data_IF_131703900026
#
_entry.id   IF_131703900026
#
_cell.length_a   1.000
_cell.length_b   1.000
_cell.length_c   1.000
_cell.angle_alpha   90.00
_cell.angle_beta   90.00
_cell.angle_gamma   90.00
#
_symmetry.space_group_name_H-M   'P 1'
#
loop_
_entity.id
_entity.type
_entity.pdbx_description
1 polymer ?
#
# COMPACT_ATOMS: atom_id res chain seq x y z
N UNK A 1 31.39 -6.90 8.13
CA UNK A 1 29.77 -7.54 7.84
C UNK A 1 29.49 -7.79 9.02
N UNK A 2 28.01 -6.96 9.02
CA UNK A 2 26.78 -7.18 9.69
C UNK A 2 26.10 -8.08 9.05
N UNK A 3 25.14 -8.85 9.61
CA UNK A 3 24.76 -9.77 9.22
C UNK A 3 23.32 -9.21 9.65
N UNK A 4 22.24 -8.49 8.92
CA UNK A 4 21.27 -8.53 9.26
C UNK A 4 20.30 -9.21 9.85
N UNK A 5 20.13 -9.34 11.14
CA UNK A 5 18.98 -10.67 11.21
C UNK A 5 17.39 -10.67 10.39
N UNK A 6 18.26 -12.11 9.46
CA UNK A 6 16.66 -12.23 9.08
C UNK A 6 15.37 -12.14 9.77
N UNK A 7 14.48 -11.30 9.90
CA UNK A 7 12.97 -11.48 10.77
C UNK A 7 12.74 -12.75 9.68
N UNK A 8 12.99 -13.81 10.26
CA UNK A 8 11.72 -14.95 10.08
C UNK A 8 10.52 -15.03 10.14
N UNK A 9 9.72 -15.05 8.82
CA UNK A 9 8.69 -14.35 9.22
C UNK A 9 7.71 -15.62 9.47
N UNK A 10 6.97 -15.34 10.71
CA UNK A 10 6.48 -16.47 11.69
C UNK A 10 5.28 -16.86 10.91
N UNK A 11 4.99 -18.19 10.77
CA UNK A 11 3.79 -18.36 9.64
C UNK A 11 2.96 -18.25 10.62
N UNK A 12 1.50 -17.87 9.73
CA UNK A 12 0.36 -17.64 10.93
C UNK A 12 -0.04 -18.74 11.68
N UNK A 13 -0.21 -18.19 13.18
CA UNK A 13 -0.63 -18.91 13.85
C UNK A 13 -1.97 -19.68 13.17
N UNK A 14 -2.43 -20.94 12.96
CA UNK A 14 -3.77 -21.53 12.59
C UNK A 14 -4.28 -22.33 13.79
N UNK A 15 -5.54 -22.42 14.32
CA UNK A 15 -6.09 -23.24 15.14
C UNK A 15 -5.33 -24.61 15.41
N UNK A 16 -4.88 -25.13 16.65
CA UNK A 16 -4.62 -26.61 16.91
C UNK A 16 -5.46 -27.61 15.91
N UNK A 17 -4.55 -28.33 15.32
CA UNK A 17 -5.62 -29.58 14.74
C UNK A 17 -6.27 -30.38 15.66
N UNK A 18 -7.54 -30.76 15.07
CA UNK A 18 -8.67 -31.34 15.72
C UNK A 18 -8.27 -33.18 15.65
N UNK A 19 -8.95 -33.35 15.83
CA UNK A 19 -9.14 -34.97 14.92
C UNK A 19 -9.10 -34.85 13.60
N UNK A 20 -7.77 -35.77 13.32
CA UNK A 20 -7.41 -35.77 11.85
C UNK A 20 -7.99 -37.01 11.35
N UNK A 21 -8.61 -36.59 9.63
CA UNK A 21 -8.80 -37.95 8.71
C UNK A 21 -7.84 -39.26 9.18
N UNK A 22 -6.66 -39.57 9.92
CA UNK A 22 -6.04 -40.23 10.13
C UNK A 22 -6.36 -40.81 11.41
N UNK A 23 -7.38 -40.80 12.24
CA UNK A 23 -8.16 -41.06 13.43
C UNK A 23 -9.04 -42.04 12.97
N UNK A 24 -9.43 -43.01 13.78
CA UNK A 24 -11.02 -43.90 13.70
C UNK A 24 -11.91 -43.16 14.18
N UNK A 25 -11.90 -41.77 14.91
CA UNK A 25 -12.57 -41.23 15.61
C UNK A 25 -13.30 -39.80 15.01
N UNK A 26 -12.56 -39.39 13.13
CA UNK A 26 -12.98 -38.97 12.76
C UNK A 26 -14.40 -38.40 12.24
N UNK A 27 -15.10 -39.77 12.09
CA UNK A 27 -16.15 -39.30 11.64
C UNK A 27 -17.42 -39.20 12.51
N UNK A 28 -16.89 -38.75 13.70
CA UNK A 28 -17.57 -38.33 15.13
C UNK A 28 -17.20 -37.13 15.07
N UNK A 29 -15.96 -36.75 14.54
CA UNK A 29 -15.64 -34.81 14.72
C UNK A 29 -16.92 -34.17 13.69
N UNK A 30 -16.96 -35.18 12.33
CA UNK A 30 -17.67 -34.63 11.62
C UNK A 30 -18.93 -34.59 11.36
N UNK A 31 -19.03 -35.56 12.96
CA UNK A 31 -20.96 -35.93 12.81
C UNK A 31 -21.13 -34.29 13.67
N UNK A 32 -20.67 -33.70 14.64
CA UNK A 32 -20.67 -32.87 15.77
C UNK A 32 -20.07 -31.44 14.81
N UNK A 33 -19.47 -31.18 13.92
CA UNK A 33 -19.60 -30.56 13.04
C UNK A 33 -20.39 -29.69 12.34
N UNK A 34 -21.14 -31.14 11.72
CA UNK A 34 -22.24 -30.82 10.90
C UNK A 34 -23.47 -30.44 11.66
N UNK A 35 -23.49 -30.79 12.82
CA UNK A 35 -25.06 -30.39 13.79
C UNK A 35 -24.35 -28.81 14.40
N UNK A 36 -23.43 -28.31 14.49
CA UNK A 36 -22.83 -27.50 15.10
C UNK A 36 -23.29 -26.46 13.99
N UNK A 37 -22.99 -26.61 12.69
CA UNK A 37 -23.47 -25.82 11.42
C UNK A 37 -24.75 -25.92 11.13
N UNK A 38 -25.73 -26.72 11.51
CA UNK A 38 -26.98 -27.13 10.95
C UNK A 38 -27.29 -25.94 12.00
N UNK A 39 -27.13 -25.80 13.19
CA UNK A 39 -27.68 -24.98 14.29
C UNK A 39 -27.23 -23.35 14.26
N UNK A 40 -26.06 -22.89 13.19
CA UNK A 40 -25.63 -21.85 12.82
C UNK A 40 -26.71 -21.29 12.09
N UNK A 41 -27.45 -19.88 12.54
CA UNK A 41 -28.27 -19.61 11.96
C UNK A 41 -27.59 -17.82 11.04
N UNK A 42 -28.02 -17.88 10.05
CA UNK A 42 -27.39 -16.75 9.14
C UNK A 42 -26.21 -16.56 8.41
N UNK A 43 -26.21 -16.30 7.31
CA UNK A 43 -25.67 -16.56 5.89
C UNK A 43 -23.59 -15.81 6.56
N UNK A 44 -24.00 -14.65 7.01
CA UNK A 44 -22.89 -14.39 7.99
C UNK A 44 -21.54 -15.49 8.89
N UNK A 45 -22.77 -15.62 9.67
CA UNK A 45 -22.36 -16.54 10.89
C UNK A 45 -21.99 -17.47 10.48
N UNK A 46 -23.22 -18.25 9.32
CA UNK A 46 -22.30 -19.54 8.55
C UNK A 46 -21.00 -19.40 7.97
N UNK A 47 -20.90 -18.20 7.12
CA UNK A 47 -19.58 -17.74 6.49
C UNK A 47 -18.39 -17.92 7.73
N UNK A 48 -18.27 -17.24 9.01
CA UNK A 48 -17.71 -17.24 9.89
C UNK A 48 -17.27 -18.83 10.68
N UNK A 49 -18.52 -19.97 10.86
CA UNK A 49 -18.61 -20.96 11.14
C UNK A 49 -17.48 -21.53 10.22
N UNK A 50 -17.54 -21.71 8.67
CA UNK A 50 -17.16 -22.48 7.57
C UNK A 50 -15.17 -21.84 7.70
N UNK A 51 -15.23 -20.90 7.85
CA UNK A 51 -13.87 -20.16 7.56
C UNK A 51 -13.12 -20.80 9.08
N UNK A 52 -13.47 -20.92 9.95
CA UNK A 52 -13.10 -21.86 11.44
C UNK A 52 -12.93 -23.16 10.79
N UNK A 53 -13.77 -23.78 10.51
CA UNK A 53 -13.14 -25.18 10.21
C UNK A 53 -12.72 -25.35 9.00
N UNK A 54 -12.31 -24.64 7.97
CA UNK A 54 -11.40 -24.55 7.10
C UNK A 54 -9.77 -24.06 7.60
N UNK A 55 -10.24 -23.43 8.71
CA UNK A 55 -8.47 -23.54 9.72
C UNK A 55 -8.39 -24.18 10.22
N UNK A 56 -9.25 -25.31 10.97
CA UNK A 56 -8.94 -26.24 11.53
C UNK A 56 -8.31 -27.17 10.52
N UNK A 57 -9.17 -27.63 9.26
CA UNK A 57 -8.81 -28.58 8.17
C UNK A 57 -7.64 -28.50 7.42
N UNK A 58 -7.00 -27.18 7.25
CA UNK A 58 -5.76 -26.49 7.07
C UNK A 58 -4.59 -27.13 8.35
N UNK A 59 -5.37 -26.57 8.94
CA UNK A 59 -4.29 -27.26 10.27
C UNK A 59 -3.67 -28.77 10.65
N UNK A 60 -4.80 -29.39 10.07
CA UNK A 60 -4.45 -30.97 10.10
C UNK A 60 -4.15 -31.42 8.83
N UNK A 61 -3.98 -30.67 7.76
CA UNK A 61 -3.54 -31.04 6.56
C UNK A 61 -1.70 -30.67 6.59
N UNK A 62 -1.80 -29.59 7.49
CA UNK A 62 -0.03 -29.29 7.91
C UNK A 62 0.09 -30.77 8.96
N UNK A 63 0.07 -30.90 9.96
CA UNK A 63 0.32 -32.31 10.63
C UNK A 63 0.68 -33.57 10.09
N UNK A 64 -0.50 -33.30 8.89
CA UNK A 64 -0.74 -34.92 8.45
C UNK A 64 0.42 -34.81 7.23
N UNK A 65 0.85 -33.89 6.15
CA UNK A 65 2.01 -33.43 5.72
C UNK A 65 3.22 -33.72 6.03
N UNK A 66 3.59 -33.07 7.41
CA UNK A 66 4.72 -33.21 8.20
C UNK A 66 4.71 -35.18 8.79
N UNK A 67 4.08 -35.53 8.61
CA UNK A 67 4.24 -37.04 8.98
C UNK A 67 4.65 -37.24 7.31
N UNK A 68 4.16 -37.25 6.85
CA UNK A 68 4.25 -37.98 4.84
C UNK A 68 2.70 -39.07 5.43
N UNK A 69 1.63 -38.70 5.52
CA UNK A 69 0.43 -39.24 5.72
C UNK A 69 -0.52 -39.50 4.48
N UNK A 70 -0.84 -39.74 3.77
CA UNK A 70 -1.60 -39.82 2.94
C UNK A 70 -3.17 -39.19 2.90
N UNK A 71 -3.45 -39.21 4.07
CA UNK A 71 -4.13 -38.68 4.70
C UNK A 71 -4.67 -37.02 4.67
N UNK A 72 -3.62 -36.74 3.93
CA UNK A 72 -2.94 -35.28 3.84
C UNK A 72 -4.18 -34.48 2.62
N UNK A 73 -4.16 -35.48 1.22
CA UNK A 73 -5.03 -34.52 0.26
C UNK A 73 -6.49 -34.88 0.76
N UNK A 74 -6.97 -35.88 2.01
CA UNK A 74 -8.29 -35.76 2.42
C UNK A 74 -8.37 -34.31 3.14
N UNK A 75 -7.48 -34.08 3.67
CA UNK A 75 -7.97 -32.92 4.59
C UNK A 75 -7.90 -31.51 4.07
N UNK A 76 -7.19 -31.58 2.88
CA UNK A 76 -7.21 -30.77 1.89
C UNK A 76 -8.30 -30.46 0.88
N UNK A 77 -8.83 -31.76 0.53
CA UNK A 77 -10.19 -32.04 -0.16
C UNK A 77 -11.45 -31.33 1.04
N UNK A 78 -10.97 -31.62 2.13
CA UNK A 78 -11.90 -30.82 3.41
C UNK A 78 -11.89 -29.09 3.24
N UNK A 79 -10.37 -28.85 3.44
CA UNK A 79 -10.53 -27.23 3.64
C UNK A 79 -11.01 -26.70 2.42
N UNK A 80 -10.90 -27.40 1.00
CA UNK A 80 -11.54 -26.90 0.12
C UNK A 80 -12.87 -26.65 0.01
N UNK A 81 -13.77 -27.94 0.85
CA UNK A 81 -15.17 -27.87 0.82
C UNK A 81 -15.68 -26.47 1.64
N UNK A 82 -15.15 -27.01 3.05
CA UNK A 82 -15.22 -25.67 4.09
C UNK A 82 -15.05 -24.38 3.60
N UNK A 83 -13.81 -23.49 2.88
CA UNK A 83 -13.75 -22.73 2.54
C UNK A 83 -15.28 -22.24 1.32
N UNK A 84 -15.02 -22.82 0.25
CA UNK A 84 -15.99 -22.75 -0.94
C UNK A 84 -17.31 -22.28 -0.06
N UNK A 85 -17.86 -22.93 0.78
CA UNK A 85 -19.30 -22.59 1.51
C UNK A 85 -19.35 -21.40 2.40
N UNK A 86 -17.77 -21.19 2.92
CA UNK A 86 -17.39 -19.75 3.65
C UNK A 86 -17.56 -18.69 2.59
N UNK A 87 -16.83 -18.70 1.59
CA UNK A 87 -16.90 -17.62 0.19
C UNK A 87 -18.09 -17.58 -0.16
N UNK A 88 -18.77 -18.54 -0.39
CA UNK A 88 -20.52 -18.43 -0.92
C UNK A 88 -21.41 -17.92 0.03
N UNK A 89 -21.30 -18.23 1.49
CA UNK A 89 -21.96 -17.71 2.57
C UNK A 89 -21.39 -16.54 2.94
N UNK A 90 -20.85 -15.33 3.02
CA UNK A 90 -20.04 -14.26 2.81
C UNK A 90 -20.53 -13.44 1.75
N UNK A 91 -20.29 -14.17 0.43
CA UNK A 91 -20.96 -13.12 -0.60
C UNK A 91 -22.25 -12.79 -0.43
N UNK A 92 -23.03 -14.38 -0.35
CA UNK A 92 -24.80 -14.10 -0.57
C UNK A 92 -25.18 -13.25 0.56
N UNK A 93 -24.65 -12.92 2.38
CA UNK A 93 -24.67 -12.23 3.01
C UNK A 93 -24.68 -10.54 2.90
N UNK A 94 -23.80 -10.20 1.76
CA UNK A 94 -23.71 -9.06 1.57
C UNK A 94 -22.46 -8.47 3.33
N UNK A 95 -22.43 -9.02 4.25
CA UNK A 95 -21.85 -8.58 5.31
C UNK A 95 -20.64 -8.28 5.11
N UNK A 96 -19.91 -7.29 5.66
CA UNK A 96 -18.98 -6.37 5.53
C UNK A 96 -17.91 -7.48 6.51
N UNK A 97 -18.06 -7.76 7.55
CA UNK A 97 -17.33 -8.28 8.47
C UNK A 97 -17.19 -10.07 8.33
N UNK A 98 -18.14 -10.68 7.39
CA UNK A 98 -18.16 -11.81 6.77
C UNK A 98 -17.16 -12.07 5.34
N UNK A 99 -17.21 -10.85 4.73
CA UNK A 99 -16.37 -10.14 3.91
C UNK A 99 -15.27 -10.54 4.16
N UNK A 100 -14.44 -9.43 5.17
CA UNK A 100 -13.14 -9.51 5.72
C UNK A 100 -12.80 -10.33 6.41
N UNK A 101 -13.66 -11.09 7.13
CA UNK A 101 -12.98 -12.25 7.60
C UNK A 101 -12.35 -13.55 6.85
N UNK A 102 -13.42 -13.81 5.35
CA UNK A 102 -12.93 -14.43 4.46
C UNK A 102 -11.37 -13.63 3.52
N UNK A 103 -11.12 -12.49 3.85
CA UNK A 103 -10.50 -11.76 3.03
C UNK A 103 -8.91 -11.99 3.80
N UNK A 104 -9.27 -12.12 5.47
CA UNK A 104 -8.33 -12.22 6.44
C UNK A 104 -7.84 -13.70 6.54
N UNK A 105 -8.89 -14.46 6.35
CA UNK A 105 -8.33 -15.83 6.00
C UNK A 105 -7.88 -16.26 5.40
N UNK A 106 -7.99 -15.88 3.81
CA UNK A 106 -7.43 -16.16 2.99
C UNK A 106 -5.99 -15.50 2.65
N UNK A 107 -5.43 -14.79 3.23
CA UNK A 107 -3.91 -14.18 3.60
C UNK A 107 -3.21 -15.28 4.58
N UNK A 108 -3.92 -15.73 5.46
CA UNK A 108 -3.30 -16.79 6.20
C UNK A 108 -3.22 -18.25 5.78
N UNK A 109 -4.33 -18.46 5.10
CA UNK A 109 -4.21 -19.72 4.36
C UNK A 109 -3.44 -20.49 3.33
N UNK A 110 -2.86 -19.20 2.28
CA UNK A 110 -2.30 -19.07 1.39
C UNK A 110 -0.62 -19.71 1.66
N UNK A 111 -0.33 -18.28 2.71
CA UNK A 111 1.11 -18.76 3.22
C UNK A 111 1.41 -20.62 3.62
N UNK A 112 0.38 -20.72 4.39
CA UNK A 112 -0.02 -22.67 5.17
C UNK A 112 -0.20 -23.20 4.18
N UNK A 113 -0.43 -23.06 3.38
CA UNK A 113 -0.88 -24.11 2.13
C UNK A 113 0.72 -24.11 1.30
N UNK A 114 1.26 -22.83 0.75
CA UNK A 114 2.60 -22.94 -0.10
C UNK A 114 3.54 -24.07 1.13
N UNK A 115 3.71 -23.53 1.95
CA UNK A 115 4.33 -24.29 2.85
C UNK A 115 4.22 -25.44 3.14
N UNK A 116 2.96 -25.92 3.15
CA UNK A 116 2.26 -27.39 3.32
C UNK A 116 2.96 -27.91 2.00
N UNK A 117 2.56 -27.44 0.60
CA UNK A 117 2.73 -28.14 -0.58
C UNK A 117 4.19 -28.30 -0.94
N UNK A 118 5.10 -28.06 -0.33
CA UNK A 118 6.91 -28.19 -0.74
C UNK A 118 6.85 -29.65 0.49
N UNK A 119 6.28 -29.82 1.22
CA UNK A 119 6.32 -31.13 2.05
C UNK A 119 5.06 -32.18 1.94
N UNK A 120 4.22 -31.93 1.36
CA UNK A 120 3.51 -33.52 0.90
C UNK A 120 3.65 -34.45 0.03
N UNK A 121 3.24 -35.81 0.31
CA UNK A 121 3.56 -36.97 -0.94
C UNK A 121 3.17 -36.22 -2.14
N UNK A 122 3.55 -36.60 -3.63
CA UNK A 122 3.14 -36.18 -4.28
C UNK A 122 1.93 -36.50 -5.25
N UNK A 123 1.16 -37.37 -4.59
CA UNK A 123 -0.08 -37.75 -5.15
C UNK A 123 -0.96 -36.69 -4.19
N UNK A 124 -0.88 -35.89 -3.34
CA UNK A 124 -1.21 -34.87 -2.49
C UNK A 124 -0.93 -33.73 -3.73
N UNK A 125 -0.10 -33.00 -3.77
CA UNK A 125 0.67 -31.72 -4.59
C UNK A 125 -0.68 -31.00 -5.29
N UNK A 126 -1.20 -32.13 -6.19
CA UNK A 126 -2.23 -31.54 -7.22
C UNK A 126 -3.89 -31.33 -6.33
N UNK A 127 -3.92 -31.62 -5.66
CA UNK A 127 -4.98 -31.29 -4.41
C UNK A 127 -4.65 -30.45 -3.77
N UNK A 128 -3.24 -29.76 -3.00
CA UNK A 128 -3.01 -29.06 -2.54
C UNK A 128 -2.59 -27.44 -3.48
N UNK A 129 -2.57 -27.44 -4.73
CA UNK A 129 -2.05 -26.33 -5.26
C UNK A 129 -3.74 -26.28 -5.78
N UNK A 130 -4.76 -27.26 -5.65
CA UNK A 130 -6.01 -26.69 -6.49
C UNK A 130 -6.06 -26.07 -5.32
N UNK A 131 -6.04 -26.27 -4.06
CA UNK A 131 -6.61 -25.50 -2.77
C UNK A 131 -6.43 -24.50 -2.32
N UNK A 132 -4.95 -24.13 -3.26
CA UNK A 132 -3.75 -23.07 -3.04
C UNK A 132 -4.95 -21.69 -4.14
N UNK A 133 -4.77 -22.32 -5.03
CA UNK A 133 -5.79 -21.72 -6.10
C UNK A 133 -6.97 -21.24 -6.15
N UNK A 134 -7.94 -21.58 -5.43
CA UNK A 134 -9.10 -21.80 -4.31
C UNK A 134 -9.08 -20.80 -3.83
N UNK A 135 -8.04 -20.81 -3.39
CA UNK A 135 -7.56 -20.06 -1.34
C UNK A 135 -7.64 -17.80 -2.46
N UNK A 136 -6.40 -18.18 -3.36
CA UNK A 136 -6.24 -16.90 -4.09
C UNK A 136 -7.74 -16.08 -4.87
N UNK A 137 -7.95 -17.42 -5.58
CA UNK A 137 -9.53 -16.96 -5.92
C UNK A 137 -10.61 -16.21 -5.32
N UNK A 138 -10.41 -16.84 -3.68
CA UNK A 138 -11.48 -16.64 -2.56
C UNK A 138 -11.26 -14.84 -2.35
N UNK A 139 -10.34 -15.25 -1.90
CA UNK A 139 -9.18 -13.45 -1.50
C UNK A 139 -9.94 -12.38 -2.55
N UNK A 140 -9.43 -12.68 -3.58
CA UNK A 140 -9.51 -11.80 -4.75
C UNK A 140 -11.14 -11.54 -4.26
N UNK A 141 -11.57 -12.36 -4.94
CA UNK A 141 -13.70 -12.43 -5.19
C UNK A 141 -14.50 -11.90 -3.70
N UNK A 142 -13.79 -12.03 -2.55
CA UNK A 142 -14.63 -11.64 -1.30
C UNK A 142 -13.60 -10.53 -1.33
N UNK A 143 -12.65 -9.37 -1.83
CA UNK A 143 -11.66 -8.34 -1.44
C UNK A 143 -12.71 -7.19 -2.14
N UNK A 144 -12.92 -7.72 -3.78
CA UNK A 144 -14.20 -7.27 -4.59
C UNK A 144 -15.27 -7.26 -3.71
N UNK A 145 -15.89 -7.69 -3.12
CA UNK A 145 -17.40 -7.50 -2.82
C UNK A 145 -17.00 -7.11 -1.60
N UNK A 146 -16.18 -7.00 -1.11
CA UNK A 146 -15.73 -6.10 0.80
C UNK A 146 -15.87 -4.65 -0.41
N UNK A 147 -14.88 -4.52 -1.01
CA UNK A 147 -14.56 -3.00 -1.85
C UNK A 147 -15.77 -2.57 -2.26
N UNK A 148 -16.34 -3.20 -2.94
CA UNK A 148 -18.37 -3.10 -3.11
C UNK A 148 -19.02 -2.40 -2.07
N UNK A 149 -19.47 -3.34 -0.87
CA UNK A 149 -19.91 -3.09 0.16
C UNK A 149 -19.45 -1.79 1.16
N UNK A 150 -18.25 -1.85 1.71
CA UNK A 150 -17.56 -1.37 2.22
C UNK A 150 -15.99 -0.79 1.84
N UNK A 151 -15.91 0.16 0.77
CA UNK A 151 -14.86 0.47 0.55
C UNK A 151 -13.67 0.86 1.22
N UNK A 152 -13.57 1.53 2.08
CA UNK A 152 -12.95 2.22 2.70
C UNK A 152 -12.04 1.06 3.49
N UNK A 153 -13.03 0.33 3.92
CA UNK A 153 -13.23 -1.47 4.72
C UNK A 153 -12.20 -1.91 3.51
N UNK A 154 -12.33 -1.86 2.46
CA UNK A 154 -11.71 -2.64 0.98
C UNK A 154 -10.42 -2.44 1.09
N UNK A 155 -10.15 -1.09 0.76
CA UNK A 155 -8.80 -0.56 0.23
C UNK A 155 -7.95 -1.30 1.27
N UNK A 156 -8.45 -1.16 2.95
CA UNK A 156 -7.47 -1.36 3.85
C UNK A 156 -7.18 -2.62 3.92
N UNK A 157 -8.57 -3.76 3.71
CA UNK A 157 -7.77 -5.24 3.91
C UNK A 157 -7.28 -5.59 2.48
N UNK A 158 -7.46 -4.81 1.35
CA UNK A 158 -6.85 -4.86 0.27
C UNK A 158 -4.95 -4.84 0.08
N UNK A 159 -4.89 -3.33 0.86
CA UNK A 159 -3.84 -3.02 1.07
C UNK A 159 -2.78 -3.99 2.05
N UNK A 160 -3.56 -4.07 3.29
CA UNK A 160 -2.79 -5.10 4.12
C UNK A 160 -1.99 -6.64 3.16
N UNK A 161 -3.40 -7.25 2.41
CA UNK A 161 -3.02 -8.22 1.65
C UNK A 161 -1.60 -8.18 0.29
N UNK A 162 -2.11 -7.05 -0.16
CA UNK A 162 -1.07 -6.85 -0.77
C UNK A 162 0.11 -6.55 -0.48
N UNK A 163 0.37 -5.84 0.65
CA UNK A 163 1.69 -5.73 1.26
C UNK A 163 2.20 -6.74 1.49
N UNK A 164 1.71 -8.13 2.30
CA UNK A 164 2.16 -9.04 2.49
C UNK A 164 2.68 -10.02 1.28
N UNK A 165 1.80 -9.74 0.58
CA UNK A 165 2.23 -10.41 -0.86
C UNK A 165 3.29 -9.91 -1.30
N UNK A 166 4.07 -8.48 -1.15
CA UNK A 166 4.93 -7.83 -1.46
C UNK A 166 6.58 -8.13 -0.42
N UNK A 167 5.86 -8.31 0.19
CA UNK A 167 6.85 -9.24 1.53
C UNK A 167 7.34 -10.40 1.21
N UNK A 168 6.51 -11.27 0.89
CA UNK A 168 6.78 -12.69 0.47
C UNK A 168 7.45 -12.76 -0.92
N UNK A 169 7.45 -11.94 -2.19
CA UNK A 169 7.83 -11.41 -2.70
C UNK A 169 9.02 -11.50 -2.85
N UNK A 170 9.78 -10.35 -2.15
CA UNK A 170 10.86 -9.87 -1.41
C UNK A 170 11.49 -10.91 -1.27
N UNK A 171 11.20 -11.64 -0.29
CA UNK A 171 11.65 -13.34 0.54
C UNK A 171 11.98 -14.16 -0.98
N UNK A 172 11.13 -14.66 -1.86
CA UNK A 172 10.81 -15.34 -3.12
C UNK A 172 12.01 -14.78 -3.67
N UNK A 173 12.61 -13.35 -4.14
CA UNK A 173 13.41 -12.63 -4.62
C UNK A 173 15.30 -13.10 -4.07
N UNK A 174 15.06 -12.80 -2.72
CA UNK A 174 16.44 -13.13 -1.84
C UNK A 174 16.89 -14.70 -1.89
N UNK A 175 15.77 -15.65 -1.57
CA UNK A 175 16.23 -16.85 -2.09
C UNK A 175 16.27 -17.44 -2.88
N UNK A 176 16.10 -16.31 -4.79
CA UNK A 176 16.22 -16.23 -5.78
C UNK A 176 15.22 -17.91 -6.41
N UNK A 177 14.24 -17.81 -5.96
CA UNK A 177 13.16 -18.67 -6.01
C UNK A 177 11.98 -17.91 -7.25
N UNK A 178 13.02 -17.92 -8.89
CA UNK A 178 12.06 -17.14 -9.29
C UNK A 178 10.84 -17.40 -9.97
N UNK A 179 10.17 -19.18 -10.12
CA UNK A 179 9.16 -19.22 -10.22
C UNK A 179 8.05 -18.87 -9.11
N UNK A 180 8.51 -18.79 -8.22
CA UNK A 180 7.89 -18.19 -6.87
C UNK A 180 7.48 -17.12 -6.73
N UNK A 181 8.64 -16.01 -7.17
CA UNK A 181 8.29 -14.79 -7.11
C UNK A 181 7.38 -14.33 -8.27
N UNK A 182 7.52 -14.88 -9.49
CA UNK A 182 6.26 -14.55 -10.38
C UNK A 182 4.91 -14.60 -10.30
N UNK A 183 4.72 -16.28 -9.54
CA UNK A 183 3.50 -16.11 -8.96
C UNK A 183 2.93 -14.88 -7.67
N UNK A 184 3.94 -14.56 -7.31
CA UNK A 184 3.50 -13.78 -5.93
C UNK A 184 3.09 -13.02 -6.55
N UNK A 185 3.95 -11.76 -7.69
CA UNK A 185 4.21 -10.63 -8.39
C UNK A 185 2.30 -10.95 -9.51
N UNK A 186 1.76 -12.14 -9.51
CA UNK A 186 0.60 -12.35 -10.67
C UNK A 186 -0.59 -12.29 -9.43
N UNK A 187 -0.33 -13.01 -8.32
CA UNK A 187 -0.89 -13.09 -7.49
C UNK A 187 -1.66 -11.58 -6.38
N UNK A 188 -0.17 -10.90 -5.96
CA UNK A 188 -0.55 -9.43 -5.92
C UNK A 188 -1.44 -8.68 -6.61
N UNK A 189 -0.93 -8.73 -8.48
CA UNK A 189 -2.14 -7.65 -9.18
C UNK A 189 -3.25 -7.96 -9.42
N UNK A 190 -3.89 -9.66 -8.95
CA UNK A 190 -4.94 -9.95 -8.58
C UNK A 190 -5.54 -9.15 -7.47
N UNK A 191 -4.96 -9.28 -6.47
CA UNK A 191 -5.07 -8.28 -5.16
C UNK A 191 -5.58 -6.98 -5.33
N UNK A 192 -4.31 -6.43 -5.88
CA UNK A 192 -4.52 -4.82 -6.29
C UNK A 192 -5.82 -4.23 -6.85
N UNK A 193 -5.96 -5.65 -8.01
CA UNK A 193 -6.72 -5.15 -9.20
C UNK A 193 -8.48 -5.14 -8.33
N UNK A 194 -8.23 -6.08 -7.36
CA UNK A 194 -9.60 -6.09 -6.94
C UNK A 194 -10.08 -4.92 -6.06
N UNK A 195 -9.42 -3.92 -5.66
CA UNK A 195 -9.71 -3.00 -4.76
C UNK A 195 -9.03 -1.60 -5.13
N UNK A 196 -8.14 -1.44 -6.03
CA UNK A 196 -8.09 -0.55 -6.94
C UNK A 196 -8.85 0.60 -7.45
N UNK A 197 -10.00 0.06 -7.83
CA UNK A 197 -11.21 0.78 -8.16
C UNK A 197 -12.44 1.18 -6.89
N UNK A 198 -11.94 1.32 -6.12
CA UNK A 198 -12.88 1.28 -4.94
C UNK A 198 -12.90 2.60 -4.41
N UNK A 199 -11.70 3.73 -4.88
CA UNK A 199 -12.25 5.20 -4.18
C UNK A 199 -12.87 5.90 -4.76
N UNK A 200 -13.35 5.93 -6.19
CA UNK A 200 -14.36 6.38 -7.09
C UNK A 200 -14.59 8.51 -6.37
N UNK A 201 -13.97 8.60 -6.45
CA UNK A 201 -13.62 10.79 -5.98
C UNK A 201 -14.47 10.42 -4.33
N UNK A 202 -14.34 9.20 -3.58
CA UNK A 202 -14.77 9.69 -2.10
C UNK A 202 -13.55 10.13 -1.47
N UNK A 203 -13.56 11.25 -1.26
CA UNK A 203 -12.08 12.01 -0.53
C UNK A 203 -11.32 10.81 0.72
N UNK A 204 -12.45 10.15 1.55
CA UNK A 204 -11.64 9.52 2.82
C UNK A 204 -10.78 8.04 1.97
N UNK A 205 -12.01 7.13 1.32
CA UNK A 205 -11.50 6.31 0.80
C UNK A 205 -10.09 6.61 -0.55
N UNK A 206 -9.98 7.82 -1.24
CA UNK A 206 -8.93 8.16 -1.97
C UNK A 206 -8.19 8.36 -0.81
N UNK A 207 -8.07 9.33 0.00
CA UNK A 207 -6.87 9.66 1.21
C UNK A 207 -6.44 8.18 1.44
N UNK A 208 -7.28 7.35 2.20
CA UNK A 208 -6.38 6.09 2.65
C UNK A 208 -5.81 4.72 1.65
N UNK A 209 -6.53 5.20 0.76
CA UNK A 209 -5.62 4.24 -0.43
C UNK A 209 -4.43 5.02 -1.31
N UNK A 210 -4.46 6.29 -1.19
CA UNK A 210 -3.37 7.04 -1.48
C UNK A 210 -1.91 6.80 -0.53
N UNK A 211 -2.53 6.46 1.11
CA UNK A 211 -1.41 6.40 2.33
C UNK A 211 -1.32 4.81 1.70
N UNK A 212 -1.92 4.21 1.57
CA UNK A 212 -1.41 2.70 1.96
C UNK A 212 -0.86 2.32 0.61
N UNK A 213 -1.10 3.05 -0.82
CA UNK A 213 -0.45 2.87 -1.94
C UNK A 213 1.53 3.28 -1.53
N UNK A 214 1.44 4.79 -0.93
CA UNK A 214 3.33 4.58 -0.53
C UNK A 214 3.71 3.52 0.59
N UNK A 215 3.04 2.91 1.09
CA UNK A 215 3.47 1.65 1.80
C UNK A 215 4.06 0.70 0.90
N UNK A 216 2.92 0.01 0.24
CA UNK A 216 3.28 -1.34 -0.82
C UNK A 216 4.31 -0.87 -2.00
N UNK A 217 4.27 0.44 -2.33
CA UNK A 217 5.48 1.09 -3.13
C UNK A 217 6.96 0.53 -2.99
N UNK A 218 7.23 0.95 -1.32
CA UNK A 218 7.69 0.67 -0.72
C UNK A 218 8.26 -0.53 -0.07
N UNK A 219 7.65 -1.94 0.03
CA UNK A 219 7.84 -3.02 -0.17
C UNK A 219 8.18 -3.55 -1.65
N UNK A 220 7.56 -2.80 -2.55
CA UNK A 220 8.30 -3.38 -4.21
C UNK A 220 9.57 -2.55 -4.42
N UNK A 221 9.57 -1.89 -3.93
CA UNK A 221 11.13 -1.24 -3.85
C UNK A 221 12.50 -2.58 -3.19
N UNK A 222 12.11 -3.28 -2.28
CA UNK A 222 12.79 -3.61 -1.44
C UNK A 222 12.95 -5.12 -1.92
N UNK A 223 11.85 -5.42 -2.56
CA UNK A 223 11.77 -6.77 -3.57
C UNK A 223 12.10 -6.79 -4.79
N UNK A 224 12.42 -4.95 -5.18
CA UNK A 224 13.21 -5.00 -6.81
C UNK A 224 14.43 -4.98 -6.72
N UNK A 225 15.12 -4.25 -5.18
CA UNK A 225 16.46 -4.26 -5.14
C UNK A 225 17.01 -6.01 -5.00
N UNK A 226 16.09 -6.53 -4.17
CA UNK A 226 16.60 -7.97 -3.84
C UNK A 226 16.58 -9.32 -4.98
N UNK A 227 15.98 -8.57 -5.92
CA UNK A 227 15.45 -8.94 -7.55
C UNK A 227 16.99 -8.65 -8.41
N UNK A 228 17.30 -7.32 -8.22
CA UNK A 228 18.39 -6.95 -9.19
C UNK A 228 19.99 -7.46 -8.40
N UNK A 229 19.82 -7.54 -6.87
CA UNK A 229 21.04 -8.25 -6.38
C UNK A 229 21.39 -9.54 -6.87
N UNK A 230 20.65 -10.32 -7.44
CA UNK A 230 20.70 -11.63 -7.68
C UNK A 230 21.30 -11.27 -9.42
N UNK A 231 21.39 -10.77 -10.25
CA UNK A 231 21.96 -10.84 -11.37
C UNK A 231 20.94 -11.43 -12.63
N UNK A 232 19.31 -11.08 -12.13
CA UNK A 232 18.22 -11.69 -12.80
C UNK A 232 17.32 -10.47 -13.22
N UNK A 233 17.42 -10.04 -14.35
CA UNK A 233 17.29 -8.88 -15.26
C UNK A 233 15.82 -8.80 -15.43
N UNK A 234 15.22 -9.53 -15.74
CA UNK A 234 13.91 -9.74 -16.20
C UNK A 234 12.80 -9.74 -14.77
N UNK A 235 13.03 -10.02 -13.48
CA UNK A 235 12.46 -10.41 -12.90
C UNK A 235 12.39 -9.15 -12.21
N UNK A 236 13.83 -8.72 -12.16
CA UNK A 236 13.43 -7.13 -11.18
C UNK A 236 13.06 -6.11 -12.07
N UNK A 237 12.44 -6.68 -13.48
CA UNK A 237 11.34 -5.70 -14.37
C UNK A 237 10.08 -5.95 -14.31
N UNK A 238 9.97 -7.01 -14.00
CA UNK A 238 8.59 -7.63 -13.69
C UNK A 238 8.06 -6.71 -12.50
N UNK A 239 8.83 -7.02 -11.10
CA UNK A 239 8.85 -6.11 -9.92
C UNK A 239 8.54 -4.61 -10.52
N UNK A 240 9.27 -3.75 -11.05
CA UNK A 240 8.86 -2.80 -11.58
C UNK A 240 7.94 -2.37 -12.03
N UNK A 241 7.30 -3.09 -13.17
CA UNK A 241 5.85 -2.55 -13.84
C UNK A 241 4.96 -2.99 -12.79
N UNK A 242 5.00 -3.92 -11.89
CA UNK A 242 3.60 -3.63 -10.79
C UNK A 242 4.19 -2.72 -9.47
N UNK A 243 5.14 -2.01 -9.44
CA UNK A 243 5.24 -1.03 -8.71
C UNK A 243 4.61 0.43 -9.64
N UNK A 244 5.22 0.20 -10.73
CA UNK A 244 5.17 1.39 -12.07
C UNK A 244 3.23 1.44 -11.48
N UNK A 245 2.47 0.36 -11.90
CA UNK A 245 1.33 0.53 -11.86
C UNK A 245 0.45 1.06 -10.24
N UNK A 246 1.30 0.51 -9.32
CA UNK A 246 0.84 1.11 -7.71
C UNK A 246 0.81 2.15 -7.91
N UNK A 247 1.84 3.00 -8.35
CA UNK A 247 2.22 4.08 -8.61
C UNK A 247 1.13 5.40 -8.98
N UNK A 248 1.19 4.89 -10.87
CA UNK A 248 0.01 5.70 -11.58
C UNK A 248 -1.08 5.38 -10.95
N UNK A 249 -1.93 4.28 -9.95
CA UNK A 249 -2.99 4.31 -9.47
C UNK A 249 -2.81 5.26 -8.41
N UNK A 250 -1.91 5.22 -7.30
CA UNK A 250 -1.56 6.50 -6.54
C UNK A 250 -1.67 7.59 -7.46
N UNK A 251 -1.12 8.08 -8.04
CA UNK A 251 -1.47 9.43 -8.88
C UNK A 251 -2.55 9.77 -9.19
N UNK A 252 -3.25 8.85 -9.78
CA UNK A 252 -4.67 9.05 -10.40
C UNK A 252 -5.78 9.36 -9.21
N UNK A 253 -5.48 8.42 -7.75
CA UNK A 253 -6.44 9.01 -6.55
C UNK A 253 -5.87 10.02 -6.21
N UNK A 254 -4.91 10.72 -5.83
CA UNK A 254 -4.43 11.83 -5.54
C UNK A 254 -4.89 13.01 -6.64
N UNK A 255 -5.05 13.12 -8.01
CA UNK A 255 -5.95 13.85 -8.86
C UNK A 255 -7.11 13.62 -8.46
N UNK A 256 -8.04 12.80 -8.10
CA UNK A 256 -9.09 13.12 -7.36
C UNK A 256 -9.42 13.49 -6.17
N UNK A 257 -8.38 13.29 -5.34
CA UNK A 257 -8.27 13.91 -4.00
C UNK A 257 -8.17 15.14 -3.84
N UNK A 258 -7.35 15.29 -4.63
CA UNK A 258 -6.71 17.36 -4.82
C UNK A 258 -8.41 18.16 -5.17
N UNK A 259 -9.02 17.62 -6.30
CA UNK A 259 -10.26 18.64 -5.98
C UNK A 259 -10.81 18.68 -4.66
N UNK A 260 -11.50 17.63 -4.29
CA UNK A 260 -12.23 17.52 -2.96
C UNK A 260 -11.26 18.47 -1.92
N UNK A 261 -10.28 17.59 -1.46
CA UNK A 261 -9.41 18.12 -0.17
C UNK A 261 -7.69 17.91 -0.53
N UNK A 262 -7.38 19.28 -1.33
CA UNK A 262 -5.80 19.71 -1.42
C UNK A 262 -4.99 19.79 -0.73
N UNK A 263 -4.99 19.70 0.55
CA UNK A 263 -3.95 20.23 1.42
C UNK A 263 -4.20 18.92 2.01
N UNK A 264 -4.90 17.86 2.14
CA UNK A 264 -4.44 16.30 2.61
C UNK A 264 -3.64 15.63 1.10
N UNK A 265 -4.08 15.44 -0.12
CA UNK A 265 -3.18 15.74 -1.21
C UNK A 265 -2.13 15.71 -1.23
N UNK A 266 -1.56 17.07 -1.38
CA UNK A 266 -0.78 17.75 -1.09
C UNK A 266 0.50 17.01 -0.35
N UNK A 267 0.08 16.92 1.51
CA UNK A 267 0.50 16.04 2.47
C UNK A 267 0.63 14.63 2.10
N UNK A 268 -0.06 13.67 1.48
CA UNK A 268 0.09 12.40 0.55
C UNK A 268 1.44 12.39 -0.37
N UNK A 269 1.18 13.06 -1.22
CA UNK A 269 1.94 13.61 -2.14
C UNK A 269 3.71 14.27 -1.83
N UNK A 270 3.68 14.45 -0.99
CA UNK A 270 4.95 15.14 -0.25
C UNK A 270 5.76 14.27 0.13
N UNK A 271 4.89 13.18 1.03
CA UNK A 271 5.51 11.64 1.87
C UNK A 271 5.36 10.89 0.68
N UNK A 272 5.26 10.80 -0.09
CA UNK A 272 5.18 9.47 -1.13
C UNK A 272 6.59 9.83 -2.25
N UNK A 273 6.92 11.12 -2.86
CA UNK A 273 7.41 11.91 -3.21
C UNK A 273 8.99 11.88 -2.14
N UNK A 274 9.45 11.65 -1.32
CA UNK A 274 9.87 12.06 -0.10
C UNK A 274 10.23 10.76 -0.08
N UNK A 275 9.49 9.73 0.29
CA UNK A 275 10.09 8.29 0.16
C UNK A 275 10.73 7.78 -1.03
N UNK A 276 10.25 8.29 -1.95
CA UNK A 276 11.34 7.73 -3.71
C UNK A 276 12.43 8.80 -3.21
N UNK A 277 12.59 9.71 -2.99
CA UNK A 277 13.76 10.52 -2.91
C UNK A 277 14.82 9.92 -2.25
N UNK A 278 14.39 9.26 -0.89
CA UNK A 278 15.39 8.62 0.46
C UNK A 278 15.55 7.60 -0.09
N UNK A 279 14.47 6.22 -1.13
CA UNK A 279 15.11 5.53 -1.86
C UNK A 279 16.44 5.55 -2.49
N UNK A 280 16.04 6.37 -3.16
CA UNK A 280 17.21 6.93 -4.31
C UNK A 280 19.16 7.62 -3.55
N UNK A 281 18.52 7.98 -2.42
CA UNK A 281 19.52 8.69 -1.43
C UNK A 281 20.34 7.24 -1.27
N UNK A 282 19.53 5.74 -0.25
CA UNK A 282 20.04 4.72 -0.09
C UNK A 282 20.91 4.26 -1.19
N UNK A 283 20.15 3.99 -2.43
CA UNK A 283 20.60 3.43 -3.58
C UNK A 283 22.07 4.05 -3.95
N UNK A 284 22.31 5.38 -3.68
CA UNK A 284 23.10 6.10 -3.98
C UNK A 284 24.18 5.76 -3.05
N UNK A 285 23.85 5.47 -1.98
CA UNK A 285 25.01 5.51 -1.05
C UNK A 285 25.95 4.04 -0.73
N UNK A 286 24.60 2.86 -1.54
CA UNK A 286 25.33 1.21 -1.75
C UNK A 286 25.75 1.16 -3.21
N UNK A 287 26.43 2.00 -3.60
CA UNK A 287 26.71 2.47 -5.00
C UNK A 287 25.84 1.79 -6.11
N UNK A 288 24.59 1.30 -5.63
CA UNK A 288 23.75 1.04 -6.94
C UNK A 288 23.21 1.65 -7.91
N UNK A 289 23.88 1.61 -9.02
CA UNK A 289 23.24 3.08 -9.74
C UNK A 289 22.20 2.58 -10.61
N UNK A 290 21.88 1.95 -11.04
CA UNK A 290 20.47 1.23 -11.77
C UNK A 290 19.21 1.33 -10.62
N UNK A 291 19.51 0.89 -9.61
CA UNK A 291 18.40 1.26 -8.66
C UNK A 291 18.14 2.81 -8.17
N UNK A 292 19.67 3.60 -7.99
CA UNK A 292 19.02 4.92 -8.42
C UNK A 292 18.45 6.11 -9.31
N UNK A 293 18.82 5.41 -10.62
CA UNK A 293 17.80 5.74 -11.51
C UNK A 293 16.73 5.49 -11.76
N UNK A 294 16.31 4.17 -11.15
CA UNK A 294 15.27 3.78 -11.21
C UNK A 294 13.99 4.98 -10.19
N UNK A 295 14.45 4.46 -8.67
CA UNK A 295 14.24 5.65 -7.64
C UNK A 295 14.05 6.99 -8.40
N UNK A 296 14.55 7.75 -8.93
CA UNK A 296 14.93 9.00 -9.30
C UNK A 296 14.06 9.09 -10.73
N UNK A 297 13.43 8.06 -11.15
CA UNK A 297 12.19 8.02 -12.41
C UNK A 297 10.93 7.33 -11.82
N UNK A 298 11.16 6.98 -10.64
CA UNK A 298 9.60 7.16 -9.70
C UNK A 298 9.30 8.20 -9.25
N UNK A 299 10.46 9.11 -8.64
CA UNK A 299 10.32 10.59 -7.77
C UNK A 299 9.59 11.11 -9.19
N UNK A 300 10.61 10.85 -10.23
CA UNK A 300 9.89 12.48 -11.68
C UNK A 300 8.59 11.98 -11.67
N UNK A 301 8.22 11.11 -11.51
CA UNK A 301 6.41 10.49 -11.47
C UNK A 301 5.51 12.07 -10.82
N UNK A 302 6.42 11.62 -9.37
CA UNK A 302 5.43 12.62 -8.54
C UNK A 302 5.90 14.19 -8.83
N UNK A 303 7.08 14.52 -9.14
CA UNK A 303 7.72 15.96 -9.29
C UNK A 303 6.40 16.07 -10.24
N UNK A 304 6.77 15.63 -11.38
CA UNK A 304 5.68 15.93 -12.68
C UNK A 304 4.12 16.39 -12.05
N UNK A 305 3.45 15.23 -11.35
CA UNK A 305 2.40 15.68 -10.39
C UNK A 305 2.56 16.45 -9.95
N UNK A 306 3.61 16.88 -8.96
CA UNK A 306 3.89 18.42 -7.99
C UNK A 306 3.40 19.55 -9.41
N UNK A 307 3.93 20.01 -10.65
CA UNK A 307 3.73 20.22 -11.64
C UNK A 307 2.37 20.60 -11.95
N UNK A 308 1.50 20.00 -11.78
CA UNK A 308 0.11 19.74 -12.42
C UNK A 308 -0.53 20.49 -10.72
N UNK A 309 -0.57 19.62 -9.69
CA UNK A 309 -1.17 20.62 -8.48
C UNK A 309 -0.89 21.91 -8.49
N UNK A 310 0.38 22.33 -8.63
CA UNK A 310 0.42 23.68 -8.74
C UNK A 310 -0.41 25.26 -9.71
N UNK A 311 -0.35 23.88 -10.76
CA UNK A 311 -1.74 24.69 -11.95
C UNK A 311 -2.75 24.36 -11.26
N UNK A 312 -3.36 23.40 -10.87
CA UNK A 312 -5.05 22.84 -10.49
C UNK A 312 -5.52 23.69 -9.37
N UNK A 313 -4.42 23.96 -8.57
CA UNK A 313 -4.78 24.47 -7.31
C UNK A 313 -4.45 26.03 -7.12
N UNK A 314 -4.18 26.82 -8.38
CA UNK A 314 -3.87 28.28 -8.46
C UNK A 314 -5.33 28.94 -7.11
N UNK A 315 -4.70 29.86 -6.65
CA UNK A 315 -5.72 30.79 -5.72
C UNK A 315 -5.83 29.72 -4.81
N UNK A 316 -6.35 28.31 -4.63
CA UNK A 316 -6.85 28.14 -3.16
C UNK A 316 -6.27 27.90 -2.26
N UNK A 317 -6.83 28.62 -1.37
CA UNK A 317 -6.32 28.27 0.03
C UNK A 317 -6.90 27.22 1.11
N UNK A 318 -5.66 26.92 2.07
CA UNK A 318 -6.31 26.05 3.15
C UNK A 318 -5.72 26.47 4.27
N UNK A 319 -6.56 27.00 4.97
CA UNK A 319 -6.50 27.94 5.81
C UNK A 319 -5.85 29.23 5.72
N UNK A 320 -4.20 29.71 6.01
CA UNK A 320 -3.67 30.99 6.10
C UNK A 320 -3.06 30.93 4.88
N UNK A 321 -2.86 29.83 4.41
CA UNK A 321 -1.73 29.46 3.39
C UNK A 321 -2.54 29.05 2.41
N UNK A 322 -1.81 28.71 1.02
CA UNK A 322 -2.09 28.59 -0.47
C UNK A 322 -1.90 26.85 -0.44
N UNK A 323 -2.24 26.61 -1.14
CA UNK A 323 -1.90 24.61 -1.79
C UNK A 323 -1.12 24.99 -2.93
N UNK A 324 -0.55 26.24 -3.36
CA UNK A 324 0.82 25.99 -4.22
C UNK A 324 1.95 26.08 -3.17
N UNK A 325 1.73 27.26 -2.04
CA UNK A 325 2.98 27.50 -0.93
C UNK A 325 2.99 25.93 0.06
N UNK A 326 2.05 25.08 -0.07
CA UNK A 326 2.34 24.04 0.49
C UNK A 326 3.35 22.84 -0.09
N UNK A 327 2.82 23.10 -1.64
CA UNK A 327 3.73 21.92 -2.98
C UNK A 327 5.08 23.00 -2.93
N UNK A 328 5.06 24.11 -2.59
CA UNK A 328 6.46 24.44 -2.79
C UNK A 328 7.48 24.28 -1.96
N UNK A 329 6.60 24.73 -0.53
CA UNK A 329 7.36 24.13 0.72
C UNK A 329 8.01 22.83 0.15
N UNK A 330 7.07 21.58 0.03
CA UNK A 330 7.47 20.25 -0.03
C UNK A 330 8.92 20.08 -1.02
N UNK A 331 8.25 20.73 -1.85
CA UNK A 331 9.15 20.19 -3.25
C UNK A 331 10.41 21.20 -2.91
N UNK A 332 10.56 22.38 -2.19
CA UNK A 332 11.88 23.14 -1.54
C UNK A 332 12.53 22.04 -1.13
N UNK A 333 11.76 20.96 0.19
CA UNK A 333 12.62 20.02 1.12
C UNK A 333 12.85 18.96 0.07
N UNK A 334 12.02 18.60 -0.78
CA UNK A 334 12.64 17.60 -2.15
C UNK A 334 13.80 18.16 -2.74
N UNK A 335 14.28 19.41 -3.28
CA UNK A 335 15.62 19.71 -3.58
C UNK A 335 16.51 19.16 -2.91
N UNK A 336 16.53 19.99 -1.38
CA UNK A 336 17.42 19.65 -0.94
C UNK A 336 17.52 18.16 -0.32
N UNK A 337 16.88 17.10 -0.58
CA UNK A 337 17.43 15.68 -0.84
C UNK A 337 18.21 15.28 -1.80
N UNK A 338 17.67 15.63 -2.89
CA UNK A 338 18.26 15.69 -4.25
C UNK A 338 20.00 16.39 -4.19
N UNK A 339 20.17 17.68 -3.24
CA UNK A 339 21.15 17.63 -3.21
C UNK A 339 22.17 16.66 -1.98
N UNK A 340 21.54 16.30 -1.54
CA UNK A 340 22.37 15.07 -1.04
C UNK A 340 22.46 13.91 -1.72
N UNK A 341 21.50 13.58 -2.88
CA UNK A 341 21.98 12.35 -3.93
C UNK A 341 23.27 12.74 -4.95
N UNK A 342 22.84 14.00 -5.18
CA UNK A 342 24.25 14.95 -6.30
C UNK A 342 25.51 13.92 -5.80
N UNK A 343 25.71 14.52 -4.39
CA UNK A 343 27.05 14.13 -3.87
C UNK A 343 28.07 12.74 -4.00
N UNK A 344 26.89 11.46 -4.67
CA UNK A 344 27.24 10.41 -4.75
C UNK A 344 26.67 10.20 -5.84
N UNK A 345 26.30 10.70 -6.89
CA UNK A 345 25.41 10.38 -7.93
C UNK A 345 26.06 9.36 -8.85
N UNK A 346 25.77 8.73 -9.23
CA UNK A 346 26.14 7.45 -10.39
C UNK A 346 25.82 7.96 -11.43
N UNK A 347 27.04 8.51 -12.58
CA UNK A 347 27.01 8.23 -13.64
C UNK A 347 25.86 8.28 -14.87
N UNK A 348 25.26 6.39 -14.63
CA UNK A 348 24.05 5.73 -15.17
C UNK A 348 22.74 6.92 -14.53
N UNK A 349 22.99 7.75 -13.70
CA UNK A 349 21.81 8.35 -12.81
C UNK A 349 21.54 9.34 -13.33
N UNK A 350 22.51 10.09 -13.89
CA UNK A 350 22.72 11.81 -14.17
C UNK A 350 21.23 12.48 -15.16
N UNK A 351 21.06 11.22 -15.94
CA UNK A 351 19.90 12.31 -16.87
C UNK A 351 18.66 11.87 -15.87
N UNK A 352 18.18 11.25 -15.28
CA UNK A 352 17.21 11.17 -14.55
C UNK A 352 17.01 11.96 -13.28
N UNK A 353 18.58 11.95 -12.48
CA UNK A 353 18.61 13.54 -11.66
C UNK A 353 18.28 15.02 -12.06
N UNK A 354 19.08 15.04 -13.50
CA UNK A 354 19.01 16.72 -13.73
C UNK A 354 17.27 16.80 -14.27
N UNK A 355 16.75 15.75 -14.64
CA UNK A 355 15.21 15.51 -15.11
C UNK A 355 14.46 15.86 -13.68
N UNK A 356 14.93 15.20 -12.52
CA UNK A 356 14.23 15.45 -11.10
C UNK A 356 14.37 16.84 -10.65
N UNK A 357 15.81 17.18 -10.63
CA UNK A 357 16.08 18.74 -10.12
C UNK A 357 15.28 19.94 -11.40
N UNK A 358 14.92 19.49 -12.58
CA UNK A 358 14.40 20.72 -13.23
C UNK A 358 12.81 20.41 -13.28
N UNK A 359 12.24 19.23 -12.76
CA UNK A 359 10.64 19.01 -12.87
C UNK A 359 10.41 19.62 -11.22
N UNK A 360 11.33 19.39 -10.09
CA UNK A 360 10.86 20.30 -8.88
C UNK A 360 11.11 21.95 -9.12
N UNK A 361 12.06 21.92 -9.61
CA UNK A 361 12.60 23.60 -10.22
C UNK A 361 11.73 24.20 -10.88
N UNK A 362 10.56 23.75 -11.74
CA UNK A 362 9.38 24.52 -12.48
C UNK A 362 8.25 24.78 -11.00
N UNK A 363 8.38 23.37 -10.12
CA UNK A 363 7.12 24.22 -9.47
C UNK A 363 7.28 25.84 -8.82
N UNK A 364 8.33 25.79 -8.51
CA UNK A 364 9.28 27.12 -8.02
C UNK A 364 9.04 28.25 -8.61
N UNK A 365 9.46 27.76 -10.04
CA UNK A 365 9.28 28.86 -11.13
C UNK A 365 7.67 29.62 -11.40
N UNK A 366 6.66 28.69 -11.38
CA UNK A 366 5.57 28.54 -11.74
C UNK A 366 4.94 29.72 -10.97
N UNK A 367 5.69 30.75 -10.04
CA UNK A 367 4.78 32.13 -8.95
C UNK A 367 4.33 33.02 -10.31
N UNK A 368 3.27 33.50 -10.04
CA UNK A 368 2.77 35.07 -10.60
C UNK A 368 3.46 36.07 -9.68
N UNK A 369 4.69 36.76 -10.29
CA UNK A 369 5.75 37.64 -9.03
C UNK A 369 4.56 38.62 -8.90
N UNK A 370 4.26 38.03 -7.45
CA UNK A 370 3.49 39.34 -6.19
C UNK A 370 4.25 40.59 -6.49
N UNK A 371 3.11 41.68 -6.24
CA UNK A 371 3.72 42.73 -6.78
C UNK A 371 4.38 43.46 -5.59
N UNK A 372 4.37 42.61 -4.81
CA UNK A 372 5.37 43.04 -3.22
C UNK A 372 6.93 42.84 -3.25
N UNK A 373 7.08 42.14 -4.18
CA UNK A 373 8.32 41.37 -4.21
C UNK A 373 9.46 41.96 -5.00
N UNK A 374 8.80 43.14 -5.83
CA UNK A 374 9.74 44.22 -6.54
C UNK A 374 9.43 45.73 -5.77
N UNK A 375 9.20 45.98 -4.39
CA UNK A 375 9.60 47.21 -4.07
C UNK A 375 9.74 46.71 -2.52
N UNK A 376 10.66 46.56 -1.81
CA UNK A 376 11.65 47.73 -1.15
C UNK A 376 12.81 47.68 -0.97
N UNK A 377 13.87 48.35 -1.42
CA UNK A 377 14.99 48.87 -0.95
C UNK A 377 15.16 48.78 0.28
N UNK A 378 15.75 48.12 0.98
CA UNK A 378 15.95 47.83 2.78
C UNK A 378 17.17 49.19 3.12
N UNK A 379 16.71 50.22 3.09
CA UNK A 379 17.37 51.58 4.11
C UNK A 379 16.15 51.68 5.37
N UNK A 380 16.74 51.58 6.14
CA UNK A 380 16.63 52.31 7.74
C UNK A 380 16.79 53.79 7.96
N UNK A 381 16.30 54.97 7.75
CA UNK A 381 16.80 56.16 8.82
C UNK A 381 15.74 56.87 9.76
N UNK A 382 15.60 57.50 10.99
CA UNK A 382 15.25 57.48 12.44
C UNK A 382 13.98 58.46 12.11
N UNK A 383 13.18 58.60 13.04
CA UNK A 383 12.38 59.69 13.60
C UNK A 383 12.68 60.77 13.94
N UNK A 384 12.87 61.77 13.28
CA UNK A 384 13.10 63.01 13.87
C UNK A 384 11.70 64.50 13.80
N UNK A 385 11.32 64.35 14.95
CA UNK A 385 10.72 65.60 15.43
C UNK A 385 9.88 66.64 14.66
N UNK A 386 9.07 67.27 15.73
CA UNK A 386 8.04 67.91 15.14
C UNK A 386 8.59 69.79 14.55
N UNK A 387 8.17 70.78 14.30
CA UNK A 387 7.30 71.66 15.27
C UNK A 387 5.93 72.34 14.84
N UNK A 388 5.27 72.32 15.47
CA UNK A 388 4.28 73.86 15.72
C UNK A 388 3.47 74.48 15.14
N UNK A 389 2.00 73.96 15.12
CA UNK A 389 0.78 74.81 15.08
C UNK A 389 0.60 76.46 14.28
N UNK A 390 -0.28 77.10 13.98
CA UNK A 390 -1.68 77.76 15.40
C UNK A 390 -2.90 78.38 14.41
N UNK A 391 -4.20 78.19 14.95
CA UNK A 391 -5.03 79.09 15.08
C UNK A 391 -6.52 78.63 15.39
N UNK A 392 -6.53 78.46 16.69
CA UNK A 392 -8.66 78.64 16.90
C UNK A 392 -9.50 79.42 16.55
N UNK A 393 -10.40 79.47 16.50
CA UNK A 393 -11.48 79.31 17.96
C UNK A 393 -12.46 78.81 17.97
N UNK A 394 -13.05 78.63 19.54
CA UNK A 394 -13.65 78.18 19.89
C UNK A 394 -15.07 78.49 19.95
N UNK A 395 -16.14 77.85 20.06
CA UNK A 395 -17.78 78.32 20.79
C UNK A 395 -18.29 76.79 20.87
N UNK A 396 -18.43 76.37 22.58
CA UNK A 396 -19.09 76.80 23.23
C UNK A 396 -20.59 75.91 23.39
N UNK A 397 -20.95 74.86 24.42
CA UNK A 397 -22.36 75.12 25.20
C UNK A 397 -22.83 73.78 24.41
N UNK A 398 -23.72 72.75 25.16
CA UNK A 398 -24.14 72.75 26.72
C UNK A 398 -24.72 71.62 27.08
N UNK A 399 -25.03 70.56 27.80
CA UNK A 399 -25.82 70.05 28.20
C UNK A 399 -27.28 69.51 27.93
N UNK A 400 -27.20 68.25 28.37
CA UNK A 400 -28.47 67.09 28.79
C UNK A 400 -29.93 67.92 29.27
N UNK A 401 -30.78 67.26 29.14
CA UNK A 401 -31.84 66.78 30.34
C UNK A 401 -31.95 65.39 29.88
#
# INVERSE_FOLDING_TARGET
MLLGGIASAQTPELPSAGITPGSPFFFLDRFFENIGTFFTFGDAKKAQRFVALAEERLSETKVLAERGDNNAELASDLYEEQFAKAKERAERSGNENALARVTEATSKHFTVLEEVIERVPEQAKASMQRALENSKQGQISALRALSGVNPERGVEAGANAAKEIAQQARMQASERKIEALEQKLQHFEGVFNSFANAPQGRVDVESKFSERMTEIVSELDEAGDEAKGTGISVQAGLVKRVKDKVIDSQLSSLRELMKENPEKAVEIFANAAEGRLNAAKRDTEERNGEATEESLEDYNKYAEFGQQISIMAEGIRTGDVTVEELVEKATSHHIQVLEDVRQKLPVRAQQEFQRAVDNASRVQEQRPASPDSMQQPFMRQPLQTEPQTPGMPEQTTGKKP
#
